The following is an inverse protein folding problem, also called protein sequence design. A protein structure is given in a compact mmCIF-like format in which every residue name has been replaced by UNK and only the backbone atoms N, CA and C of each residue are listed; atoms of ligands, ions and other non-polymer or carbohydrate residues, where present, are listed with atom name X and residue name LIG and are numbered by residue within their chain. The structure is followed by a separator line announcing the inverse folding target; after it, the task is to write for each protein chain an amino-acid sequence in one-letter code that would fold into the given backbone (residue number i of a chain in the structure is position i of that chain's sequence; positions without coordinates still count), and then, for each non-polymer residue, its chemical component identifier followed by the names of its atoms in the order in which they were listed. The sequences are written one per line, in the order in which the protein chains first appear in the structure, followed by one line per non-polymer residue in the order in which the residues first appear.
data_IF_543700868064
#
_entry.id   IF_543700868064
#
_cell.length_a   1.000
_cell.length_b   1.000
_cell.length_c   1.000
_cell.angle_alpha   90.00
_cell.angle_beta   90.00
_cell.angle_gamma   90.00
#
_symmetry.space_group_name_H-M   'P 1'
#
loop_
_entity.id
_entity.type
_entity.pdbx_description
1 polymer ?
#
# COMPACT_ATOMS: atom_id res chain seq x y z
N UNK A 1 -15.42 -10.62 10.82
CA UNK A 1 -15.20 -9.02 11.13
C UNK A 1 -15.92 -8.09 10.08
N UNK A 2 -17.52 -7.33 11.24
CA UNK A 2 -18.47 -6.94 10.47
C UNK A 2 -17.94 -5.30 9.76
N UNK A 3 -17.09 -5.50 9.03
CA UNK A 3 -16.68 -3.59 7.96
C UNK A 3 -16.55 -2.69 8.65
N UNK A 4 -16.89 -2.00 9.39
CA UNK A 4 -17.44 -0.93 10.27
C UNK A 4 -16.41 0.12 10.35
N UNK A 5 -15.61 -0.07 9.11
CA UNK A 5 -14.41 1.25 8.93
C UNK A 5 -14.78 2.96 9.17
N UNK A 6 -16.20 3.09 8.94
CA UNK A 6 -16.20 4.53 9.68
C UNK A 6 -16.28 4.41 10.97
N UNK A 7 -17.06 3.64 11.95
CA UNK A 7 -17.25 3.48 13.26
C UNK A 7 -15.44 3.08 13.79
N UNK A 8 -14.92 2.51 12.99
CA UNK A 8 -13.29 2.53 13.85
C UNK A 8 -12.56 3.59 13.58
N UNK A 9 -12.71 4.55 12.25
CA UNK A 9 -12.00 5.65 12.11
C UNK A 9 -12.71 6.99 13.04
N UNK A 10 -13.99 6.95 13.49
CA UNK A 10 -14.44 7.62 14.94
C UNK A 10 -13.85 6.99 16.60
N UNK A 11 -13.28 5.74 16.40
CA UNK A 11 -13.16 5.67 17.44
C UNK A 11 -11.88 6.04 17.75
N UNK A 12 -10.53 5.78 16.53
CA UNK A 12 -9.14 5.63 16.61
C UNK A 12 -9.31 7.78 17.25
N UNK A 13 -10.19 8.51 15.97
CA UNK A 13 -9.99 10.02 16.15
C UNK A 13 -10.17 10.54 17.84
N UNK A 14 -11.36 9.79 18.23
CA UNK A 14 -11.70 9.99 19.93
C UNK A 14 -10.45 9.67 20.37
N UNK A 15 -9.65 8.31 20.53
CA UNK A 15 -8.54 7.69 21.07
C UNK A 15 -7.28 9.03 20.89
N UNK A 16 -7.38 9.39 19.76
CA UNK A 16 -5.95 10.59 19.34
C UNK A 16 -6.22 12.05 20.55
N UNK A 17 -7.77 12.55 20.70
CA UNK A 17 -7.83 13.50 21.36
C UNK A 17 -7.65 13.56 22.74
N UNK A 18 -7.40 11.98 23.36
CA UNK A 18 -7.22 11.93 24.36
C UNK A 18 -5.71 12.09 24.72
N UNK A 19 -5.39 12.74 25.88
CA UNK A 19 -3.72 13.22 26.34
C UNK A 19 -3.27 11.82 26.75
N UNK A 20 -3.27 11.03 27.43
CA UNK A 20 -3.37 9.97 27.93
C UNK A 20 -2.66 8.49 27.39
N UNK A 21 -3.40 8.76 25.80
CA UNK A 21 -2.75 7.85 25.29
C UNK A 21 -1.77 7.19 24.46
N UNK A 22 -0.74 6.45 24.66
CA UNK A 22 0.58 6.79 24.59
C UNK A 22 1.65 6.14 23.39
N UNK A 23 0.56 5.33 22.73
CA UNK A 23 1.15 4.60 21.50
C UNK A 23 0.66 5.53 20.12
N UNK A 24 -0.27 7.19 20.50
CA UNK A 24 -0.57 7.55 19.45
C UNK A 24 0.14 7.17 17.98
N UNK A 25 1.25 7.00 17.94
CA UNK A 25 1.66 6.65 16.33
C UNK A 25 1.03 5.51 16.02
N UNK A 26 0.93 4.35 16.77
CA UNK A 26 0.29 3.25 16.14
C UNK A 26 -1.35 3.56 15.54
N UNK A 27 -1.81 4.36 16.55
CA UNK A 27 -3.12 4.73 15.92
C UNK A 27 -3.15 6.23 14.31
N UNK A 28 -1.95 6.75 14.61
CA UNK A 28 -1.80 6.79 13.17
C UNK A 28 -1.71 6.26 11.94
N UNK A 29 -0.99 4.97 12.20
CA UNK A 29 -0.86 3.89 11.50
C UNK A 29 -2.18 3.23 11.13
N UNK A 30 -2.89 2.77 12.17
CA UNK A 30 -4.03 1.99 11.86
C UNK A 30 -5.36 3.08 11.16
N UNK A 31 -5.04 4.50 11.54
CA UNK A 31 -6.16 5.39 10.63
C UNK A 31 -5.34 5.97 9.46
N UNK A 32 -4.48 5.52 8.92
CA UNK A 32 -3.79 5.11 7.69
C UNK A 32 -4.68 4.23 6.98
N UNK A 33 -4.26 2.90 7.42
CA UNK A 33 -5.00 1.99 7.06
C UNK A 33 -6.41 1.81 6.88
N UNK A 34 -7.09 2.39 7.89
CA UNK A 34 -8.42 2.63 7.43
C UNK A 34 -8.93 3.32 6.49
N UNK A 35 -8.50 4.32 6.16
CA UNK A 35 -8.83 5.15 5.22
C UNK A 35 -7.97 5.04 3.91
N UNK A 36 -7.18 3.99 3.89
CA UNK A 36 -6.54 3.32 2.50
C UNK A 36 -7.89 2.34 2.27
N UNK A 37 -8.51 2.15 2.87
CA UNK A 37 -9.71 0.65 2.71
C UNK A 37 -10.56 2.09 2.30
N UNK A 38 -10.89 2.78 2.06
CA UNK A 38 -12.10 3.60 1.63
C UNK A 38 -11.13 4.69 0.90
N UNK A 39 -10.02 4.54 0.07
CA UNK A 39 -9.43 5.16 -1.10
C UNK A 39 -9.49 6.16 -0.76
N UNK A 40 -9.53 7.07 0.78
CA UNK A 40 -9.39 8.70 1.08
C UNK A 40 -7.89 8.67 1.08
N UNK A 41 -7.33 8.94 0.19
CA UNK A 41 -5.41 9.37 -0.11
C UNK A 41 -5.20 10.37 0.49
N UNK A 42 -6.20 11.30 0.48
CA UNK A 42 -6.10 12.92 1.39
C UNK A 42 -5.47 12.41 3.15
N UNK A 43 -6.78 11.71 3.59
CA UNK A 43 -6.16 11.43 4.76
C UNK A 43 -5.04 10.51 5.37
N UNK A 44 -4.93 9.55 4.04
CA UNK A 44 -4.16 8.58 4.01
C UNK A 44 -2.50 9.32 4.33
N UNK A 45 -2.32 10.09 3.42
CA UNK A 45 -0.78 11.15 3.50
C UNK A 45 -1.10 11.73 4.23
N UNK A 46 -1.90 12.26 5.49
CA UNK A 46 -1.87 13.13 6.41
C UNK A 46 -2.01 12.27 7.76
N UNK A 47 -1.76 11.44 7.47
CA UNK A 47 -1.89 10.37 8.59
C UNK A 47 -0.38 9.84 8.83
N UNK A 48 -0.10 9.26 7.65
CA UNK A 48 1.15 8.52 7.45
C UNK A 48 2.42 9.87 7.07
N UNK A 49 2.32 11.07 7.21
CA UNK A 49 2.90 12.14 7.89
C UNK A 49 2.96 12.20 8.86
N UNK A 50 1.89 11.97 9.27
CA UNK A 50 2.33 12.27 11.45
C UNK A 50 2.78 10.99 11.88
N UNK A 51 2.56 9.91 11.13
CA UNK A 51 3.51 8.43 11.83
C UNK A 51 4.94 8.60 11.63
N UNK A 52 5.50 9.37 10.31
CA UNK A 52 6.58 9.25 9.55
C UNK A 52 7.76 10.46 10.78
N UNK A 53 6.96 11.62 11.08
CA UNK A 53 7.97 12.83 11.83
C UNK A 53 7.89 12.71 12.99
N UNK A 54 7.60 11.24 13.36
CA UNK A 54 8.45 10.95 15.09
C UNK A 54 8.06 9.32 15.32
N UNK A 55 8.48 8.38 13.79
CA UNK A 55 8.99 7.05 14.06
C UNK A 55 10.71 6.99 13.98
N UNK A 56 10.75 6.94 15.39
CA UNK A 56 12.44 6.40 15.64
C UNK A 56 12.76 5.06 15.08
N UNK A 57 12.07 4.14 15.49
CA UNK A 57 12.61 2.82 15.51
C UNK A 57 11.60 2.11 13.95
N UNK A 58 10.91 2.53 13.06
CA UNK A 58 10.62 2.60 11.43
C UNK A 58 10.63 3.73 10.20
N UNK A 59 11.96 4.10 10.77
CA UNK A 59 11.78 4.96 9.74
C UNK A 59 11.54 5.16 7.57
N UNK A 60 12.41 4.22 7.52
CA UNK A 60 12.20 3.56 5.84
C UNK A 60 10.97 2.94 6.05
N UNK A 61 9.96 2.28 6.80
CA UNK A 61 8.85 1.80 6.58
C UNK A 61 7.59 2.93 6.46
N UNK A 62 7.91 4.19 7.33
CA UNK A 62 6.68 5.32 7.86
C UNK A 62 6.77 6.12 6.02
N UNK A 63 8.39 6.30 5.53
CA UNK A 63 8.40 6.89 4.49
C UNK A 63 8.03 6.13 3.61
N UNK A 64 8.02 5.21 3.55
CA UNK A 64 7.83 4.62 2.13
C UNK A 64 6.39 3.78 1.99
N UNK A 65 5.36 4.08 3.42
CA UNK A 65 4.10 4.26 3.58
C UNK A 65 3.10 5.94 3.03
N UNK A 66 4.18 6.71 3.44
CA UNK A 66 3.73 8.04 2.96
C UNK A 66 4.18 8.33 0.64
N UNK A 67 4.89 7.80 0.59
CA UNK A 67 5.48 7.21 -0.77
C UNK A 67 4.15 6.86 -1.79
N UNK A 68 3.72 5.76 -0.94
CA UNK A 68 3.25 4.82 -1.60
C UNK A 68 1.07 5.66 -1.92
N UNK A 69 0.79 6.41 -0.53
CA UNK A 69 -0.37 6.51 -0.34
C UNK A 69 -0.38 8.27 -1.67
N UNK A 70 0.76 8.71 -1.72
CA UNK A 70 0.96 9.54 -2.67
C UNK A 70 1.24 9.18 -4.51
N UNK A 71 1.92 8.13 -4.14
CA UNK A 71 1.72 7.56 -5.59
C UNK A 71 0.54 7.02 -6.21
N UNK A 72 -1.06 6.31 -4.51
CA UNK A 72 -1.83 5.75 -5.23
C UNK A 72 -2.45 6.87 -5.50
N UNK A 73 -2.65 8.08 -4.80
CA UNK A 73 -3.48 9.59 -5.34
C UNK A 73 -2.85 9.75 -7.08
N UNK A 74 -1.81 9.84 -7.20
CA UNK A 74 -1.19 10.43 -8.48
C UNK A 74 -1.89 9.80 -9.71
N UNK A 75 -1.74 8.61 -9.22
CA UNK A 75 -2.23 7.45 -10.49
C UNK A 75 -3.74 7.01 -10.21
N UNK A 76 -4.70 7.68 -9.54
CA UNK A 76 -5.99 7.36 -9.34
C UNK A 76 -6.85 9.11 -10.10
N UNK A 77 -6.26 10.14 -9.52
CA UNK A 77 -6.80 11.03 -10.19
C UNK A 77 -5.94 11.62 -10.85
N UNK A 78 -4.81 10.91 -11.54
CA UNK A 78 -4.12 11.76 -12.65
C UNK A 78 -3.33 13.11 -11.98
N UNK A 79 -3.40 13.68 -10.91
CA UNK A 79 -2.79 14.80 -10.24
C UNK A 79 -1.53 15.02 -9.87
N UNK A 80 -0.85 15.27 -11.08
CA UNK A 80 0.60 15.50 -10.75
C UNK A 80 1.29 16.48 -9.96
N UNK A 81 0.57 17.11 -9.17
CA UNK A 81 1.15 18.35 -8.09
C UNK A 81 2.10 17.37 -6.75
N UNK A 82 1.40 15.80 -6.76
CA UNK A 82 2.40 15.55 -5.68
C UNK A 82 3.51 14.39 -6.45
N UNK A 83 3.75 15.02 -7.73
CA UNK A 83 4.81 13.58 -8.42
C UNK A 83 6.16 13.48 -7.58
N UNK A 84 6.75 15.05 -7.94
CA UNK A 84 8.15 15.27 -6.95
C UNK A 84 8.39 15.15 -6.05
N UNK A 85 7.25 14.94 -5.01
CA UNK A 85 6.89 14.52 -3.46
C UNK A 85 7.29 13.43 -3.36
N UNK A 86 6.77 12.64 -3.97
CA UNK A 86 6.55 11.09 -4.20
C UNK A 86 8.01 10.25 -4.37
N UNK A 87 8.56 10.64 -5.36
CA UNK A 87 10.02 10.41 -6.22
C UNK A 87 10.98 10.79 -4.85
N UNK A 88 11.22 11.88 -4.22
CA UNK A 88 11.98 12.28 -2.96
C UNK A 88 11.95 11.32 -2.00
N UNK A 89 10.32 11.08 -1.48
CA UNK A 89 10.30 9.96 -0.49
C UNK A 89 11.17 8.79 -0.95
N UNK A 90 10.35 7.88 -2.04
CA UNK A 90 10.88 6.68 -2.51
C UNK A 90 12.82 6.47 -2.72
N UNK A 91 13.47 7.81 -3.24
CA UNK A 91 14.74 8.31 -3.04
C UNK A 91 14.83 8.10 -1.43
N UNK A 92 13.87 8.41 -1.08
CA UNK A 92 15.25 8.52 0.80
C UNK A 92 14.54 7.30 1.13
N UNK A 93 13.62 6.42 1.08
CA UNK A 93 13.88 5.14 1.84
C UNK A 93 15.15 3.82 1.64
N UNK A 94 15.47 3.74 1.03
CA UNK A 94 16.39 3.55 1.05
C UNK A 94 17.75 3.51 2.14
N UNK A 95 17.61 4.85 2.17
CA UNK A 95 18.77 5.43 2.88
C UNK A 95 18.22 5.62 4.83
N UNK A 96 17.29 5.30 4.67
CA UNK A 96 16.63 5.33 6.26
C UNK A 96 17.05 3.52 6.88
N UNK A 97 17.30 3.00 6.14
CA UNK A 97 17.72 1.39 6.13
C UNK A 97 18.16 0.98 7.76
N UNK A 98 17.81 0.69 8.46
CA UNK A 98 17.98 0.17 9.40
C UNK A 98 18.62 -0.96 10.09
N UNK A 99 19.86 -1.60 10.36
CA UNK A 99 20.24 -2.82 10.47
C UNK A 99 20.56 -3.57 11.83
N UNK A 100 19.60 -4.55 12.30
CA UNK A 100 20.04 -5.47 13.59
C UNK A 100 20.78 -6.38 13.22
N UNK A 101 22.13 -6.09 14.47
CA UNK A 101 23.08 -7.48 14.29
C UNK A 101 23.48 -7.46 12.33
N UNK A 102 23.49 -6.61 12.07
CA UNK A 102 24.08 -6.32 10.48
C UNK A 102 22.79 -7.16 9.64
N UNK A 103 21.77 -7.21 9.34
CA UNK A 103 20.39 -8.00 9.03
C UNK A 103 19.55 -6.78 9.40
N UNK A 104 18.66 -6.53 7.77
CA UNK A 104 17.53 -5.68 7.77
C UNK A 104 16.00 -6.73 7.72
N UNK A 105 15.19 -6.52 8.65
CA UNK A 105 13.86 -7.15 9.17
C UNK A 105 13.05 -7.03 7.26
N UNK A 106 12.13 -8.22 7.42
CA UNK A 106 11.71 -8.50 6.28
C UNK A 106 10.85 -7.34 5.93
N UNK A 107 9.85 -6.43 6.48
CA UNK A 107 9.38 -5.59 6.02
C UNK A 107 10.11 -4.16 5.29
N UNK A 108 11.08 -4.00 6.19
CA UNK A 108 11.95 -3.16 5.94
C UNK A 108 12.58 -3.32 4.70
N UNK A 109 12.98 -4.51 4.66
CA UNK A 109 13.72 -4.89 3.15
C UNK A 109 12.79 -5.00 1.90
N UNK A 110 11.36 -5.28 2.22
CA UNK A 110 10.98 -4.60 1.22
C UNK A 110 10.36 -3.30 0.65
N UNK A 111 10.14 -2.57 1.78
CA UNK A 111 9.95 -1.05 1.43
C UNK A 111 11.36 -0.47 1.00
N UNK A 112 12.58 -0.79 1.32
CA UNK A 112 13.60 -0.66 0.23
C UNK A 112 13.11 -1.48 -1.12
N UNK A 113 13.49 -2.47 -1.49
CA UNK A 113 13.59 -3.19 -2.83
C UNK A 113 12.65 -2.13 -3.36
N UNK A 114 11.32 -2.10 -2.89
CA UNK A 114 10.03 -1.46 -3.65
C UNK A 114 10.52 0.00 -4.07
N UNK A 115 10.85 0.60 -3.27
CA UNK A 115 11.62 2.14 -3.48
C UNK A 115 12.64 2.06 -4.23
N UNK A 116 13.66 1.12 -4.65
CA UNK A 116 14.13 0.89 -5.56
C UNK A 116 14.16 0.81 -7.02
N UNK A 117 12.66 0.10 -7.01
CA UNK A 117 12.11 -0.58 -7.94
C UNK A 117 11.50 0.76 -8.88
N UNK A 118 10.52 1.70 -7.95
CA UNK A 118 10.11 2.50 -8.26
C UNK A 118 11.08 3.67 -9.03
N UNK A 119 12.51 3.93 -8.59
CA UNK A 119 13.65 4.59 -9.50
C UNK A 119 13.92 3.73 -10.13
N UNK A 120 13.92 2.48 -10.70
CA UNK A 120 14.58 1.88 -11.49
C UNK A 120 13.45 2.02 -12.67
N UNK A 121 12.42 1.94 -12.57
CA UNK A 121 11.67 1.75 -13.60
C UNK A 121 10.68 3.34 -14.28
N UNK A 122 11.73 4.58 -13.97
CA UNK A 122 11.26 5.85 -13.91
C UNK A 122 10.04 6.51 -13.49
N UNK A 123 9.45 5.81 -12.16
CA UNK A 123 8.58 6.49 -11.51
C UNK A 123 7.01 5.37 -11.77
N UNK A 124 7.76 4.36 -12.16
CA UNK A 124 6.65 3.13 -12.14
C UNK A 124 6.58 2.07 -11.41
N UNK A 125 5.72 2.02 -10.26
CA UNK A 125 5.45 0.71 -9.36
C UNK A 125 5.16 0.09 -9.87
N UNK A 126 5.19 -1.68 -10.00
CA UNK A 126 4.21 -2.58 -10.33
C UNK A 126 3.86 -2.70 -8.76
N UNK A 127 2.63 -2.25 -8.75
CA UNK A 127 1.53 -2.10 -7.38
C UNK A 127 0.85 -3.37 -6.48
N UNK A 128 1.07 -5.04 -7.00
CA UNK A 128 0.43 -5.98 -6.19
C UNK A 128 0.98 -6.35 -5.19
N UNK A 129 2.08 -5.71 -4.24
CA UNK A 129 2.46 -5.91 -3.42
C UNK A 129 2.31 -5.62 -1.78
N UNK A 130 2.32 -4.44 -2.35
CA UNK A 130 2.22 -3.19 -0.85
C UNK A 130 1.17 -3.54 -0.24
N UNK A 131 -0.30 -3.68 -1.87
CA UNK A 131 -1.95 -4.88 -1.01
C UNK A 131 -1.57 -6.06 -0.67
N UNK A 132 -0.32 -6.71 -0.78
CA UNK A 132 -0.47 -8.02 -0.06
C UNK A 132 0.65 -7.58 1.00
N UNK A 133 1.25 -6.73 1.42
CA UNK A 133 1.80 -6.41 2.78
C UNK A 133 0.71 -5.51 3.99
N UNK A 134 0.44 -4.76 3.23
CA UNK A 134 -0.97 -3.82 4.40
C UNK A 134 -1.91 -4.49 3.82
N UNK A 135 -2.36 -5.85 3.70
CA UNK A 135 -4.23 -5.42 3.14
C UNK A 135 -4.47 -7.56 3.21
N UNK A 136 -2.91 -8.26 3.33
CA UNK A 136 -3.31 -9.57 3.70
C UNK A 136 -4.45 -9.92 4.64
N UNK A 137 -5.16 -8.67 5.49
CA UNK A 137 -6.40 -8.60 6.30
C UNK A 137 -7.77 -7.84 5.17
N UNK A 138 -7.17 -7.19 3.93
CA UNK A 138 -8.08 -6.00 3.62
C UNK A 138 -8.73 -6.80 2.24
N UNK A 139 -8.97 -8.49 2.04
CA UNK A 139 -9.85 -8.73 1.16
C UNK A 139 -11.32 -8.91 1.08
N UNK A 140 -11.83 -8.04 1.66
CA UNK A 140 -12.94 -8.00 2.60
C UNK A 140 -14.28 -6.80 2.62
N UNK A 141 -13.70 -5.48 1.69
CA UNK A 141 -14.74 -4.73 1.47
C UNK A 141 -14.70 -3.91 -0.02
N UNK A 142 -15.72 -3.98 -0.66
CA UNK A 142 -15.97 -2.98 -1.71
C UNK A 142 -15.32 -2.11 -2.84
N UNK A 143 -15.80 -3.07 -3.77
CA UNK A 143 -15.10 -1.88 -5.43
C UNK A 143 -13.98 -1.16 -5.44
N UNK A 144 -13.18 -1.86 -5.02
CA UNK A 144 -11.55 -1.15 -5.42
C UNK A 144 -10.72 -1.65 -6.70
N UNK A 145 -11.74 -1.75 -7.33
CA UNK A 145 -10.78 -2.06 -9.22
C UNK A 145 -9.23 -1.83 -9.12
N UNK A 146 -8.29 -2.93 -9.23
CA UNK A 146 -6.74 -2.64 -9.57
C UNK A 146 -6.61 -2.67 -11.10
N UNK A 147 -6.08 -1.44 -11.39
CA UNK A 147 -5.96 -1.48 -12.97
C UNK A 147 -4.49 -1.48 -12.95
N UNK A 148 -4.64 -2.75 -13.63
CA UNK A 148 -3.36 -3.39 -13.70
C UNK A 148 -2.90 -2.92 -15.40
N UNK A 149 -1.80 -1.99 -15.78
CA UNK A 149 -1.41 -1.78 -16.85
C UNK A 149 -0.95 -3.05 -17.75
N UNK A 150 -1.71 -2.74 -19.40
CA UNK A 150 -0.59 -3.99 -20.20
C UNK A 150 0.69 -4.59 -19.57
N UNK A 151 1.38 -4.93 -18.83
CA UNK A 151 2.74 -5.70 -18.64
C UNK A 151 3.12 -6.55 -19.29
N UNK A 152 2.30 -7.38 -20.02
CA UNK A 152 2.64 -8.63 -20.34
C UNK A 152 4.15 -8.90 -21.36
N UNK A 153 4.67 -7.69 -21.62
CA UNK A 153 5.86 -7.78 -22.23
C UNK A 153 7.09 -8.25 -21.48
N UNK A 154 6.99 -8.60 -20.30
CA UNK A 154 8.74 -8.28 -19.79
C UNK A 154 8.72 -10.01 -18.74
N UNK A 155 9.64 -10.95 -19.55
CA UNK A 155 9.79 -11.90 -18.98
C UNK A 155 10.37 -12.09 -17.45
N UNK A 156 10.59 -11.36 -16.81
CA UNK A 156 11.15 -10.97 -15.51
C UNK A 156 10.08 -10.34 -14.55
N UNK A 157 9.06 -10.34 -14.52
CA UNK A 157 7.43 -10.18 -13.74
C UNK A 157 6.58 -10.78 -13.79
N UNK A 158 6.63 -12.51 -14.90
CA UNK A 158 5.71 -13.34 -15.11
C UNK A 158 5.16 -13.79 -13.81
N UNK A 159 5.82 -13.62 -12.14
CA UNK A 159 5.34 -14.03 -11.32
C UNK A 159 4.45 -12.88 -10.76
N UNK A 160 4.90 -11.45 -10.89
CA UNK A 160 4.55 -11.03 -10.20
C UNK A 160 3.23 -10.06 -10.83
N UNK A 161 2.21 -10.26 -12.22
CA UNK A 161 1.98 -10.43 -13.26
C UNK A 161 0.65 -11.14 -13.14
N UNK A 162 1.27 -12.51 -12.83
CA UNK A 162 0.41 -14.21 -12.02
C UNK A 162 -0.49 -13.70 -10.89
N UNK A 163 0.77 -13.20 -9.66
CA UNK A 163 -0.12 -12.55 -8.63
C UNK A 163 -1.07 -11.72 -8.35
N UNK A 164 -0.68 -10.58 -9.51
CA UNK A 164 -1.58 -9.44 -9.56
C UNK A 164 -3.19 -9.96 -10.22
N UNK A 165 -3.27 -10.53 -11.38
CA UNK A 165 -4.15 -11.66 -11.84
C UNK A 165 -5.02 -12.69 -10.81
N UNK A 166 -4.35 -13.74 -9.90
CA UNK A 166 -4.57 -14.40 -8.81
C UNK A 166 -5.38 -13.43 -7.67
N UNK A 167 -4.75 -12.15 -7.45
CA UNK A 167 -5.74 -11.86 -6.79
C UNK A 167 -6.73 -10.81 -7.53
N UNK A 168 -6.81 -10.40 -8.53
CA UNK A 168 -7.90 -9.92 -8.83
C UNK A 168 -9.00 -11.00 -9.10
N UNK A 169 -8.82 -11.83 -9.46
CA UNK A 169 -9.50 -13.28 -9.35
C UNK A 169 -10.34 -13.72 -7.84
N UNK A 170 -9.85 -13.70 -6.91
CA UNK A 170 -9.86 -14.17 -5.82
C UNK A 170 -10.94 -12.35 -5.30
N UNK A 171 -11.00 -11.21 -5.92
CA UNK A 171 -11.62 -10.21 -5.60
C UNK A 171 -12.76 -10.41 -6.24
N UNK A 172 -12.91 -10.54 -7.22
CA UNK A 172 -14.17 -11.23 -8.35
C UNK A 172 -15.36 -12.20 -7.91
N UNK A 173 -14.48 -13.38 -7.21
CA UNK A 173 -15.30 -14.40 -6.80
C UNK A 173 -15.67 -13.72 -5.59
N UNK A 174 -15.01 -13.01 -4.45
CA UNK A 174 -15.75 -12.43 -3.23
C UNK A 174 -17.04 -11.74 -3.79
N UNK A 175 -16.77 -10.43 -4.39
CA UNK A 175 -18.02 -9.90 -5.19
C UNK A 175 -19.37 -10.36 -6.12
N UNK A 176 -19.40 -12.09 -5.56
CA UNK A 176 -20.40 -12.93 -6.78
C UNK A 176 -19.76 -12.80 -8.31
N UNK A 177 -18.93 -11.67 -8.65
CA UNK A 177 -18.85 -11.56 -9.94
C UNK A 177 -17.94 -13.30 -10.23
N UNK A 178 -18.78 -13.95 -10.61
CA UNK A 178 -18.12 -15.24 -10.95
C UNK A 178 -17.55 -15.87 -12.35
N UNK A 179 -17.84 -14.76 -13.53
CA UNK A 179 -17.28 -14.79 -14.72
C UNK A 179 -15.85 -14.25 -15.26
N UNK A 180 -15.80 -12.60 -14.34
CA UNK A 180 -14.40 -12.44 -14.39
C UNK A 180 -13.53 -13.15 -13.14
N UNK A 181 -13.86 -13.64 -11.94
CA UNK A 181 -13.16 -14.14 -11.76
C UNK A 181 -12.40 -15.46 -12.10
N UNK A 182 -13.22 -15.99 -12.93
CA UNK A 182 -12.95 -17.43 -13.86
C UNK A 182 -12.08 -16.94 -15.17
N UNK A 183 -12.35 -16.30 -15.64
CA UNK A 183 -11.53 -15.08 -16.81
C UNK A 183 -9.66 -14.77 -15.85
N UNK A 184 -9.79 -14.76 -14.91
CA UNK A 184 -8.81 -14.73 -14.28
C UNK A 184 -7.88 -15.63 -13.76
N UNK A 185 -8.44 -17.07 -13.33
CA UNK A 185 -7.91 -17.74 -13.44
C UNK A 185 -7.76 -18.77 -14.56
N UNK A 186 -8.14 -18.48 -15.62
CA UNK A 186 -7.87 -19.32 -16.72
C UNK A 186 -6.78 -18.12 -16.80
N UNK A 187 -6.77 -16.86 -17.31
CA UNK A 187 -4.85 -16.75 -17.55
C UNK A 187 -4.02 -17.27 -16.62
N UNK A 188 -3.92 -17.76 -15.40
CA UNK A 188 -2.99 -18.68 -14.39
C UNK A 188 -2.68 -19.48 -15.09
N UNK A 189 -3.97 -20.21 -15.51
CA UNK A 189 -3.43 -21.89 -16.41
C UNK A 189 -3.15 -21.78 -17.59
N UNK A 190 -3.50 -21.11 -18.53
CA UNK A 190 -2.65 -20.58 -19.73
C UNK A 190 -1.55 -20.31 -20.03
N UNK A 191 -1.28 -20.11 -19.17
CA UNK A 191 0.34 -19.16 -19.34
C UNK A 191 1.60 -19.96 -18.50
#
# INVERSE_FOLDING_TARGET
MNGKIDSAIEWYLRLLDDPHVTPRRFLYFELTMCYALQSNWDSCIEFAEKFRTGSLYTPAIATYLEAIFRYAKITSTNDQGDRQKTTELFELVPTLRIRHLGKTITPEKVAVVRAQEYIKNDGLLIVPDLVAVVRAQEYINNDGLLIVPDLVNTSDYVDNYLTAIFYRGVIFRHLADYEKARECQQIIVDL
#
